data_IF_467950612960
#
_entry.id   IF_467950612960
#
_cell.length_a   1.000
_cell.length_b   1.000
_cell.length_c   1.000
_cell.angle_alpha   90.00
_cell.angle_beta   90.00
_cell.angle_gamma   90.00
#
_symmetry.space_group_name_H-M   'P 1'
#
loop_
_entity.id
_entity.type
_entity.pdbx_description
1 polymer ?
#
# COMPACT_ATOMS: atom_id res chain seq x y z
N UNK A 1 10.27 -27.39 14.23
CA UNK A 1 10.41 -28.16 15.43
C UNK A 1 12.30 -28.85 15.56
N UNK A 2 12.97 -28.69 13.81
CA UNK A 2 14.69 -28.95 13.70
C UNK A 2 14.84 -27.76 13.51
N UNK A 3 14.27 -26.53 13.13
CA UNK A 3 14.93 -25.56 12.88
C UNK A 3 14.75 -24.43 13.70
N UNK A 4 13.97 -24.35 14.56
CA UNK A 4 13.82 -23.40 15.69
C UNK A 4 13.44 -23.75 16.99
N UNK A 5 13.95 -23.21 17.98
CA UNK A 5 13.87 -23.17 19.59
C UNK A 5 12.36 -22.76 19.88
N UNK A 6 12.24 -21.45 19.52
CA UNK A 6 11.47 -20.23 19.63
C UNK A 6 10.96 -19.61 18.72
N UNK A 7 9.23 -19.22 17.90
CA UNK A 7 9.08 -18.65 16.74
C UNK A 7 8.21 -17.40 17.98
N UNK A 8 8.79 -16.73 17.56
CA UNK A 8 8.35 -15.10 17.44
C UNK A 8 7.10 -14.50 16.62
N UNK A 9 5.96 -14.81 16.60
CA UNK A 9 4.75 -13.90 15.83
C UNK A 9 4.52 -12.70 16.30
N UNK A 10 4.51 -11.89 14.96
CA UNK A 10 2.93 -11.01 14.89
C UNK A 10 2.07 -10.84 14.95
N UNK A 11 1.22 -11.51 15.06
CA UNK A 11 -0.19 -11.68 14.96
C UNK A 11 -0.38 -12.71 16.30
N UNK A 12 -1.20 -12.64 16.84
CA UNK A 12 -2.01 -13.98 17.98
C UNK A 12 -2.35 -14.69 17.39
N UNK A 13 -3.74 -15.16 15.85
CA UNK A 13 -3.71 -16.31 15.82
C UNK A 13 -2.70 -16.66 14.65
N UNK A 14 -1.76 -16.56 14.88
CA UNK A 14 -0.75 -17.10 13.93
C UNK A 14 -0.04 -18.51 15.09
N UNK A 15 -0.20 -18.00 16.43
CA UNK A 15 0.50 -18.77 17.29
C UNK A 15 -0.33 -20.29 17.64
N UNK A 16 -1.52 -20.30 17.10
CA UNK A 16 -2.14 -21.63 17.22
C UNK A 16 -1.54 -22.38 16.22
N UNK A 17 -0.99 -22.27 15.00
CA UNK A 17 -0.46 -23.08 13.70
C UNK A 17 0.67 -23.84 14.50
N UNK A 18 1.63 -22.83 15.32
CA UNK A 18 2.85 -23.30 15.68
C UNK A 18 2.76 -24.01 17.10
N UNK A 19 1.87 -24.11 18.14
CA UNK A 19 1.59 -24.81 19.18
C UNK A 19 1.10 -26.28 18.58
N UNK A 20 0.28 -25.80 18.21
CA UNK A 20 -0.38 -27.55 17.09
C UNK A 20 0.88 -28.34 16.74
N UNK A 21 2.13 -27.58 16.40
CA UNK A 21 3.27 -28.39 15.74
C UNK A 21 4.27 -28.75 16.85
N UNK A 22 3.89 -28.64 17.74
CA UNK A 22 4.82 -28.49 19.55
C UNK A 22 5.87 -27.98 19.08
N UNK A 23 5.66 -26.44 18.29
CA UNK A 23 6.90 -25.20 18.32
C UNK A 23 6.58 -24.36 19.30
N UNK A 24 8.06 -24.03 20.46
CA UNK A 24 7.27 -23.40 21.14
C UNK A 24 7.22 -21.80 20.98
N UNK A 25 6.40 -20.60 21.10
CA UNK A 25 6.06 -19.72 20.23
C UNK A 25 5.55 -18.78 21.62
N UNK A 26 5.93 -17.17 21.19
CA UNK A 26 5.46 -15.55 21.54
C UNK A 26 4.93 -14.81 20.92
N UNK A 27 4.01 -14.64 20.99
CA UNK A 27 3.28 -13.65 20.13
C UNK A 27 3.79 -12.00 20.85
N UNK A 28 4.81 -11.44 19.99
CA UNK A 28 5.60 -10.13 20.18
C UNK A 28 4.78 -8.83 20.01
N UNK A 29 4.05 -9.12 19.40
CA UNK A 29 3.21 -7.48 19.07
C UNK A 29 3.83 -7.41 17.73
N UNK A 30 3.60 -6.43 17.04
CA UNK A 30 4.37 -5.83 15.11
C UNK A 30 4.20 -4.52 15.99
N UNK A 31 6.19 -3.92 15.29
CA UNK A 31 7.00 -3.17 15.56
C UNK A 31 6.29 -1.85 14.99
N UNK A 32 5.66 -1.86 14.15
CA UNK A 32 4.82 -1.05 13.42
C UNK A 32 4.14 -0.13 14.53
N UNK A 33 3.02 -0.89 15.36
CA UNK A 33 2.01 -0.65 16.04
C UNK A 33 2.40 0.13 17.06
N UNK A 34 3.76 -0.18 17.68
CA UNK A 34 4.18 0.75 18.53
C UNK A 34 5.23 1.99 18.45
N UNK A 35 5.27 1.84 16.55
CA UNK A 35 6.35 3.28 16.28
C UNK A 35 5.29 4.07 15.40
N UNK A 36 4.30 4.18 14.98
CA UNK A 36 3.04 5.23 14.32
C UNK A 36 2.35 5.71 15.45
N UNK A 37 2.11 4.92 16.79
CA UNK A 37 1.12 6.02 17.85
C UNK A 37 -0.29 5.70 17.70
N UNK A 38 -1.02 6.66 18.19
CA UNK A 38 -2.43 6.72 17.88
C UNK A 38 -2.67 8.49 17.08
N UNK A 39 -1.81 8.83 17.41
CA UNK A 39 -1.92 10.60 16.79
C UNK A 39 -2.17 10.65 15.43
N UNK A 40 -3.23 11.33 14.83
CA UNK A 40 -3.89 11.65 13.41
C UNK A 40 -2.19 12.54 12.99
N UNK A 41 -1.66 12.36 11.95
CA UNK A 41 -1.21 12.89 11.40
C UNK A 41 -1.37 14.01 9.89
N UNK A 42 -2.58 13.55 9.84
CA UNK A 42 -3.80 14.00 8.74
C UNK A 42 -3.13 15.25 7.85
N UNK A 43 -3.30 16.60 8.90
CA UNK A 43 -3.55 17.51 8.76
C UNK A 43 -1.60 18.29 8.31
N UNK A 44 -0.91 17.55 9.33
CA UNK A 44 0.67 17.53 9.35
C UNK A 44 1.67 16.87 7.74
N UNK A 45 1.38 15.72 7.49
CA UNK A 45 1.34 15.45 6.04
C UNK A 45 0.92 15.95 4.97
N UNK A 46 -0.53 16.92 5.26
CA UNK A 46 -1.02 17.60 3.87
C UNK A 46 -0.13 18.89 4.05
N UNK A 47 0.81 19.52 5.25
CA UNK A 47 1.54 20.54 5.30
C UNK A 47 2.55 20.40 4.03
N UNK A 48 3.33 18.88 4.72
CA UNK A 48 4.42 18.69 4.28
C UNK A 48 4.26 18.71 2.40
N UNK A 49 3.35 18.04 2.17
CA UNK A 49 2.85 17.69 0.33
C UNK A 49 2.67 19.18 -0.10
N UNK A 50 2.56 20.28 0.63
CA UNK A 50 1.62 21.79 0.13
C UNK A 50 0.26 21.42 -0.45
N UNK A 51 -0.63 20.32 0.25
CA UNK A 51 -1.92 20.48 0.43
C UNK A 51 -3.23 21.10 0.82
N UNK A 52 -4.12 21.60 0.49
CA UNK A 52 -4.62 21.80 0.94
C UNK A 52 -5.59 21.31 2.09
N UNK A 53 -6.27 21.70 3.87
CA UNK A 53 -6.65 20.79 4.18
C UNK A 53 -8.46 20.54 3.70
N UNK A 54 -8.66 21.20 2.53
CA UNK A 54 -9.68 20.46 2.48
C UNK A 54 -9.98 19.79 0.67
N UNK A 55 -8.47 19.46 0.23
CA UNK A 55 -8.28 18.67 -0.60
C UNK A 55 -8.62 17.50 -0.51
N UNK A 56 -9.24 16.51 -1.55
CA UNK A 56 -9.62 15.51 -1.73
C UNK A 56 -8.49 14.39 -2.12
N UNK A 57 -7.74 13.96 -1.52
CA UNK A 57 -6.72 13.17 -1.61
C UNK A 57 -6.91 11.37 -1.48
N UNK A 58 -6.13 11.00 -2.39
CA UNK A 58 -6.46 9.49 -3.07
C UNK A 58 -4.75 9.28 -3.07
N UNK A 59 -4.53 8.07 -2.41
CA UNK A 59 -3.12 7.66 -2.30
C UNK A 59 -3.02 6.58 -3.15
N UNK A 60 -2.33 6.31 -4.26
CA UNK A 60 -1.72 5.49 -4.62
C UNK A 60 -0.74 4.53 -4.86
N UNK A 61 -0.90 2.79 -4.31
CA UNK A 61 0.44 2.26 -4.01
C UNK A 61 0.59 0.90 -4.43
N UNK A 62 0.69 1.29 -6.14
CA UNK A 62 1.10 -0.22 -6.74
C UNK A 62 1.87 -1.16 -6.39
N UNK A 63 2.49 -1.04 -5.73
CA UNK A 63 3.93 -1.88 -5.04
C UNK A 63 5.22 -1.42 -4.75
N UNK A 64 5.75 -2.06 -4.04
CA UNK A 64 7.47 -1.06 -3.92
C UNK A 64 8.26 -2.55 -4.88
N UNK A 65 8.15 -3.24 -5.77
CA UNK A 65 8.90 -3.77 -6.30
C UNK A 65 8.44 -3.75 -7.65
N UNK A 66 9.77 -3.70 -8.86
CA UNK A 66 8.95 -3.30 -9.94
C UNK A 66 8.35 -4.23 -11.01
N UNK A 67 8.60 -5.18 -10.89
CA UNK A 67 7.20 -6.21 -11.35
C UNK A 67 5.77 -6.22 -10.93
N UNK A 68 5.71 -5.68 -9.53
CA UNK A 68 4.29 -5.42 -8.94
C UNK A 68 3.63 -3.78 -9.88
N UNK A 69 4.52 -3.24 -9.83
CA UNK A 69 4.38 -1.69 -10.32
C UNK A 69 4.25 -1.90 -11.79
N UNK A 70 5.14 -2.35 -12.60
CA UNK A 70 4.69 -2.71 -13.98
C UNK A 70 3.62 -3.67 -14.06
N UNK A 71 2.97 -3.71 -13.52
CA UNK A 71 1.60 -4.66 -13.10
C UNK A 71 0.43 -3.71 -12.97
N UNK A 72 0.95 -3.28 -11.55
CA UNK A 72 -0.34 -2.57 -11.05
C UNK A 72 -0.52 -0.96 -11.26
N UNK A 73 0.67 -0.33 -11.75
CA UNK A 73 0.43 1.09 -11.70
C UNK A 73 -0.34 1.51 -12.87
N UNK A 74 -0.35 1.12 -14.01
CA UNK A 74 -1.54 1.32 -15.04
C UNK A 74 -2.63 1.30 -14.89
N UNK A 75 -2.94 0.29 -13.87
CA UNK A 75 -4.47 -0.12 -13.66
C UNK A 75 -4.91 0.80 -12.63
N UNK A 76 -4.39 1.17 -11.56
CA UNK A 76 -4.36 2.37 -10.64
C UNK A 76 -4.62 3.74 -11.08
N UNK A 77 -3.53 3.78 -12.12
CA UNK A 77 -3.95 5.13 -12.80
C UNK A 77 -4.94 5.53 -13.98
N UNK A 78 -5.08 4.17 -14.43
CA UNK A 78 -6.40 4.01 -15.53
C UNK A 78 -7.43 4.25 -14.24
N UNK A 79 -7.63 4.31 -13.42
CA UNK A 79 -8.63 4.16 -12.23
C UNK A 79 -8.87 5.42 -11.96
N UNK A 80 -7.48 6.05 -11.32
CA UNK A 80 -7.37 7.55 -11.46
C UNK A 80 -8.50 8.57 -11.91
N UNK A 81 -7.48 8.12 -13.73
CA UNK A 81 -8.02 9.54 -14.53
C UNK A 81 -9.44 8.88 -14.79
N UNK A 82 -10.55 7.77 -14.13
CA UNK A 82 -11.74 7.69 -14.41
C UNK A 82 -12.34 8.72 -13.51
N UNK A 83 -11.97 8.11 -12.04
CA UNK A 83 -12.19 9.04 -10.73
C UNK A 83 -12.41 10.34 -11.39
N UNK A 84 -11.43 10.95 -12.10
CA UNK A 84 -11.27 12.48 -12.29
C UNK A 84 -12.59 13.00 -13.06
N UNK A 85 -13.09 11.98 -14.02
CA UNK A 85 -14.99 12.45 -15.10
C UNK A 85 -15.78 12.62 -13.83
N UNK A 86 -16.04 11.90 -12.79
CA UNK A 86 -16.70 12.70 -11.68
C UNK A 86 -16.08 13.65 -10.27
N UNK A 87 -15.22 13.22 -10.42
CA UNK A 87 -13.94 14.03 -8.92
C UNK A 87 -13.24 14.73 -9.64
N UNK A 88 -13.47 15.95 -10.27
CA UNK A 88 -12.10 16.68 -11.34
C UNK A 88 -10.84 17.12 -10.59
N UNK A 89 -10.95 17.83 -8.89
CA UNK A 89 -10.23 18.40 -8.00
C UNK A 89 -9.67 17.44 -6.98
N UNK A 90 -9.46 15.87 -7.65
CA UNK A 90 -8.74 14.91 -6.90
C UNK A 90 -7.52 14.81 -6.71
N UNK A 91 -6.62 14.55 -5.91
CA UNK A 91 -5.35 14.72 -6.33
C UNK A 91 -4.80 13.11 -5.88
N UNK A 92 -3.38 13.47 -6.48
CA UNK A 92 -3.08 11.67 -6.53
C UNK A 92 -1.88 11.48 -5.89
N UNK A 93 -1.63 10.99 -4.72
CA UNK A 93 -0.16 11.03 -3.93
C UNK A 93 0.17 9.58 -4.63
N UNK A 94 1.36 9.65 -4.87
CA UNK A 94 1.94 8.16 -5.60
C UNK A 94 3.63 7.88 -4.95
N UNK A 95 4.09 7.24 -3.51
CA UNK A 95 4.76 7.36 -2.81
C UNK A 95 5.84 5.98 -3.24
N UNK A 96 7.06 6.34 -4.02
CA UNK A 96 8.04 5.61 -4.23
C UNK A 96 8.98 5.26 -3.15
N UNK A 97 9.74 3.74 -3.06
CA UNK A 97 10.78 3.44 -1.97
C UNK A 97 12.20 3.47 -2.78
N UNK A 98 12.67 3.42 -4.14
CA UNK A 98 13.73 3.73 -4.66
C UNK A 98 13.43 4.70 -5.76
N UNK A 99 14.91 5.03 -6.26
CA UNK A 99 14.93 6.00 -7.49
C UNK A 99 14.67 5.37 -8.74
N UNK A 100 14.92 3.75 -9.21
CA UNK A 100 14.31 2.95 -10.16
C UNK A 100 13.00 3.02 -9.96
N UNK A 101 12.21 2.90 -8.57
CA UNK A 101 10.40 3.24 -8.96
C UNK A 101 9.93 4.25 -9.05
N UNK A 102 10.62 5.57 -8.75
CA UNK A 102 10.43 6.46 -9.24
C UNK A 102 10.14 6.71 -10.79
N UNK A 103 11.47 6.65 -11.41
CA UNK A 103 11.60 6.71 -12.51
C UNK A 103 10.98 5.36 -13.50
N UNK A 104 10.28 4.28 -12.91
CA UNK A 104 9.41 3.72 -13.71
C UNK A 104 7.79 4.37 -13.77
N UNK A 105 7.41 5.28 -12.32
CA UNK A 105 5.92 5.92 -12.22
C UNK A 105 6.38 6.75 -12.68
N UNK A 106 7.05 7.93 -12.88
CA UNK A 106 7.10 8.47 -14.04
C UNK A 106 7.09 8.24 -15.56
N UNK A 107 7.41 7.55 -15.96
CA UNK A 107 7.46 7.26 -17.56
C UNK A 107 6.31 6.60 -17.65
N UNK A 108 5.64 5.79 -17.14
CA UNK A 108 3.55 5.72 -17.12
C UNK A 108 3.37 7.17 -16.95
N UNK A 109 3.42 7.73 -16.58
CA UNK A 109 2.18 9.40 -15.70
C UNK A 109 2.79 9.85 -17.09
N UNK A 110 4.24 10.13 -17.53
CA UNK A 110 4.44 10.71 -18.90
C UNK A 110 3.94 10.21 -20.23
N UNK A 111 4.02 8.69 -20.16
CA UNK A 111 3.03 7.32 -21.28
C UNK A 111 2.05 8.34 -21.58
N UNK A 112 0.95 8.08 -19.87
CA UNK A 112 -0.19 8.51 -20.25
C UNK A 112 -0.64 10.03 -20.51
N UNK A 113 0.36 11.08 -20.60
CA UNK A 113 0.16 12.37 -20.35
C UNK A 113 -0.82 13.26 -19.09
N UNK A 114 -0.27 12.41 -17.91
CA UNK A 114 -0.96 12.62 -16.83
C UNK A 114 -0.09 13.55 -15.78
N UNK A 115 1.47 14.07 -16.29
CA UNK A 115 2.60 15.17 -16.05
C UNK A 115 2.09 16.43 -16.22
N UNK A 116 0.86 16.93 -16.96
CA UNK A 116 0.62 17.90 -17.59
C UNK A 116 -0.09 18.98 -16.13
N UNK A 117 -0.49 17.91 -14.73
CA UNK A 117 -1.49 18.65 -13.82
C UNK A 117 -1.05 18.38 -12.64
N UNK A 118 -1.14 19.27 -11.42
CA UNK A 118 -0.77 19.11 -10.18
C UNK A 118 -1.76 17.65 -8.98
N UNK A 119 -2.33 17.28 -10.02
CA UNK A 119 -3.04 15.95 -9.37
C UNK A 119 -2.27 14.95 -9.64
N UNK A 120 -0.93 14.44 -9.94
CA UNK A 120 -0.54 13.20 -9.58
C UNK A 120 1.08 13.58 -8.88
N UNK A 121 1.34 13.57 -7.90
CA UNK A 121 2.39 14.06 -6.72
C UNK A 121 3.03 12.83 -6.58
N UNK A 122 3.95 12.64 -6.92
CA UNK A 122 5.14 11.38 -6.88
C UNK A 122 6.15 12.38 -5.39
N UNK A 123 5.73 10.98 -4.21
CA UNK A 123 6.36 11.51 -2.66
C UNK A 123 7.59 10.31 -2.60
N UNK A 124 8.49 10.62 -1.58
CA UNK A 124 9.61 9.54 -1.62
C UNK A 124 8.79 9.40 0.35
N UNK A 125 7.92 9.76 0.84
CA UNK A 125 7.14 9.45 2.43
C UNK A 125 6.12 8.69 1.87
N UNK A 126 5.88 7.58 2.40
CA UNK A 126 4.90 6.49 2.19
C UNK A 126 4.19 6.76 3.69
N UNK A 127 4.78 7.21 4.80
CA UNK A 127 3.47 6.86 5.56
C UNK A 127 3.14 8.43 5.80
N UNK A 128 3.98 9.33 5.35
CA UNK A 128 3.09 10.68 5.14
C UNK A 128 1.89 10.54 3.88
N UNK A 129 2.01 9.83 3.36
CA UNK A 129 1.23 9.71 1.85
C UNK A 129 0.02 9.21 2.51
N UNK A 130 0.02 8.13 2.90
CA UNK A 130 -0.47 7.17 3.86
C UNK A 130 -1.97 8.33 4.45
N UNK A 131 -1.04 9.29 5.91
CA UNK A 131 -1.65 9.65 6.48
C UNK A 131 -1.99 10.81 5.93
N UNK A 132 -1.76 11.84 4.59
CA UNK A 132 -2.72 12.94 4.32
C UNK A 132 -3.89 12.61 3.32
N UNK A 133 -3.71 11.02 3.37
CA UNK A 133 -4.84 10.62 2.20
C UNK A 133 -6.47 10.62 3.08
N UNK A 134 -7.33 10.39 2.06
CA UNK A 134 -9.01 10.48 2.20
C UNK A 134 -9.03 8.98 2.32
N UNK A 135 -8.38 8.58 1.09
CA UNK A 135 -8.41 7.00 0.57
C UNK A 135 -6.87 6.45 0.11
N UNK A 136 -6.89 5.53 0.98
CA UNK A 136 -5.75 4.43 -0.06
C UNK A 136 -6.38 3.59 -0.71
N UNK A 137 -5.40 3.60 -2.12
CA UNK A 137 -5.64 2.51 -2.97
C UNK A 137 -4.18 1.39 -3.08
N UNK A 138 -4.28 0.28 -2.68
CA UNK A 138 -2.57 -0.07 -2.81
C UNK A 138 -3.21 -1.55 -2.67
N UNK A 139 -1.59 -2.16 -3.32
CA UNK A 139 -1.65 -3.83 -3.65
C UNK A 139 -1.67 -4.16 -2.01
N UNK A 140 -1.55 -5.49 -1.95
CA UNK A 140 -1.78 -6.37 -0.98
C UNK A 140 -0.44 -6.72 -0.70
N UNK A 141 -0.12 -6.11 0.57
CA UNK A 141 1.07 -6.56 1.31
C UNK A 141 1.05 -5.76 2.68
N UNK A 142 2.79 -5.87 3.16
CA UNK A 142 2.85 -4.90 4.48
C UNK A 142 1.89 -3.63 4.32
N UNK A 143 1.84 -2.67 3.06
CA UNK A 143 0.97 -1.07 3.61
C UNK A 143 -0.27 -1.78 3.87
N UNK A 144 -0.67 -2.63 3.59
CA UNK A 144 -2.53 -2.66 4.21
C UNK A 144 -2.08 -2.63 5.92
N UNK A 145 -1.42 -3.05 6.14
CA UNK A 145 -1.39 -2.94 8.38
C UNK A 145 -0.69 -1.67 8.32
N UNK A 146 0.13 -0.76 7.60
CA UNK A 146 0.39 0.58 7.53
C UNK A 146 -0.98 1.32 7.66
N UNK A 147 -1.43 1.33 6.40
CA UNK A 147 -2.69 2.04 6.31
C UNK A 147 -3.90 1.71 7.56
N UNK A 148 -4.00 0.22 8.03
CA UNK A 148 -4.99 0.23 9.01
C UNK A 148 -4.28 0.84 9.98
N UNK A 149 -3.37 0.93 10.45
CA UNK A 149 -2.67 1.82 12.19
C UNK A 149 -3.01 3.24 11.33
N UNK A 150 -2.62 3.65 10.35
CA UNK A 150 -2.94 4.97 10.39
C UNK A 150 -3.94 5.32 10.35
N UNK A 151 -5.28 4.63 10.24
CA UNK A 151 -6.62 5.05 10.06
C UNK A 151 -7.19 5.30 8.83
N UNK A 152 -6.68 4.88 7.95
CA UNK A 152 -7.16 4.83 6.75
C UNK A 152 -8.18 3.96 6.13
N UNK A 153 -9.42 4.82 5.63
CA UNK A 153 -9.86 3.94 4.78
C UNK A 153 -9.03 3.20 3.27
N UNK A 154 -9.00 1.99 2.82
CA UNK A 154 -8.77 1.30 1.84
C UNK A 154 -9.38 0.86 0.97
N UNK A 155 -8.76 0.77 -0.59
CA UNK A 155 -9.27 -0.59 -1.21
C UNK A 155 -8.10 -1.04 -1.80
N UNK A 156 -8.08 -2.25 -1.52
CA UNK A 156 -7.01 -3.29 -1.88
C UNK A 156 -7.13 -3.81 -2.86
N UNK A 157 -6.06 -3.78 -3.82
CA UNK A 157 -5.99 -4.42 -5.51
C UNK A 157 -4.89 -5.08 -5.48
N UNK A 158 -5.49 -6.98 -6.09
CA UNK A 158 -4.07 -7.56 -6.84
C UNK A 158 -4.24 -8.07 -7.91
N UNK A 159 -3.37 -7.59 -8.33
CA UNK A 159 -3.11 -7.95 -10.15
C UNK A 159 -1.84 -9.24 -10.23
N UNK A 160 -2.06 -10.59 -10.52
CA UNK A 160 -1.42 -11.67 -10.46
C UNK A 160 -0.79 -11.68 -11.74
N UNK A 161 0.41 -12.86 -12.16
CA UNK A 161 0.69 -13.05 -13.63
C UNK A 161 -0.52 -14.10 -13.93
N UNK A 162 -0.54 -14.44 -15.46
CA UNK A 162 -1.91 -15.23 -15.66
C UNK A 162 -1.02 -16.32 -15.48
N UNK A 163 0.12 -16.63 -15.38
CA UNK A 163 0.68 -18.18 -15.18
C UNK A 163 0.19 -18.29 -13.82
N UNK A 164 0.14 -17.63 -12.47
CA UNK A 164 0.55 -17.82 -11.63
C UNK A 164 -0.80 -17.66 -10.64
N UNK A 165 -1.44 -16.95 -11.51
CA UNK A 165 -3.27 -16.81 -11.16
C UNK A 165 -3.67 -18.55 -11.64
N UNK A 166 -3.38 -19.04 -12.87
CA UNK A 166 -4.19 -20.29 -13.27
C UNK A 166 -3.74 -21.55 -12.33
N UNK A 167 -2.48 -21.06 -11.56
CA UNK A 167 -2.11 -22.34 -11.03
C UNK A 167 -2.27 -22.26 -9.28
N UNK A 168 -2.29 -21.16 -8.82
CA UNK A 168 -2.86 -20.82 -7.04
C UNK A 168 -4.42 -21.04 -7.58
N UNK A 169 -5.42 -20.61 -8.62
CA UNK A 169 -6.86 -20.97 -8.69
C UNK A 169 -7.19 -22.10 -8.39
N UNK A 170 -6.02 -23.17 -8.68
CA UNK A 170 -6.58 -24.59 -8.83
C UNK A 170 -6.21 -25.21 -6.98
N UNK A 171 -5.00 -24.77 -6.74
CA UNK A 171 -4.57 -25.10 -5.51
C UNK A 171 -4.62 -24.49 -4.51
N UNK A 172 -5.49 -23.32 -3.99
CA UNK A 172 -5.64 -22.45 -3.06
C UNK A 172 -7.33 -22.51 -3.14
N UNK A 173 -7.64 -23.14 -2.14
CA UNK A 173 -9.34 -23.22 -1.81
C UNK A 173 -9.52 -22.35 -0.56
N UNK A 174 -10.13 -21.19 -1.01
CA UNK A 174 -10.37 -20.00 -0.15
C UNK A 174 -11.90 -20.41 0.06
N UNK A 175 -11.80 -20.69 1.95
CA UNK A 175 -13.64 -20.99 2.11
C UNK A 175 -14.41 -20.40 1.59
#
# INVERSE_FOLDING_TARGET
KRAVDLMLTLFPFETAVYEQHGVAVKCVGHPLADSLGFEDHKLRSRQKFELGEDDSIVTLMPGSRGGEIKRLAPVFLDAAVESLIDCPNLKFLIPYSSAANHAQINALLREKSLFRGDQFILVDDSHGAISAADLVVLSSGTATLETLLLRRPMIVGYKLAAITFAIASRLVKIP
#
